data_IF_597676032926
#
_entry.id   IF_597676032926
#
_cell.length_a   1.000
_cell.length_b   1.000
_cell.length_c   1.000
_cell.angle_alpha   90.00
_cell.angle_beta   90.00
_cell.angle_gamma   90.00
#
_symmetry.space_group_name_H-M   'P 1'
#
loop_
_entity.id
_entity.type
_entity.pdbx_description
1 polymer ?
#
# COMPACT_ATOMS: atom_id res chain seq x y z
N UNK A 1 33.17 -9.99 -20.33
CA UNK A 1 32.59 -11.34 -19.62
C UNK A 1 33.41 -12.67 -19.60
N UNK A 2 33.82 -13.09 -18.19
CA UNK A 2 34.68 -14.00 -18.28
C UNK A 2 34.05 -15.59 -18.28
N UNK A 3 34.27 -16.20 -19.28
CA UNK A 3 33.93 -17.24 -19.81
C UNK A 3 34.83 -18.28 -18.75
N UNK A 4 34.11 -19.12 -17.89
CA UNK A 4 34.44 -20.16 -16.82
C UNK A 4 34.71 -21.76 -17.59
N UNK A 5 35.56 -22.29 -17.65
CA UNK A 5 35.81 -23.81 -17.63
C UNK A 5 34.96 -24.68 -16.82
N UNK A 6 33.41 -25.06 -17.69
CA UNK A 6 32.59 -25.72 -16.42
C UNK A 6 33.03 -27.09 -16.93
N UNK A 7 33.88 -27.44 -17.54
CA UNK A 7 34.28 -29.39 -18.22
C UNK A 7 33.88 -29.92 -16.62
N UNK A 8 34.55 -29.96 -15.28
CA UNK A 8 34.71 -30.61 -13.98
C UNK A 8 33.38 -30.18 -13.77
N UNK A 9 32.58 -29.83 -13.81
CA UNK A 9 31.12 -29.41 -13.01
C UNK A 9 30.57 -30.18 -12.73
N UNK A 10 30.24 -30.66 -12.04
CA UNK A 10 29.07 -31.86 -11.41
C UNK A 10 27.88 -31.17 -10.82
N UNK A 11 27.94 -29.88 -9.96
CA UNK A 11 26.80 -29.83 -9.63
C UNK A 11 26.74 -27.84 -9.80
N UNK A 12 25.29 -27.70 -9.96
CA UNK A 12 24.99 -25.73 -10.51
C UNK A 12 24.04 -25.66 -9.56
N UNK A 13 24.69 -24.62 -8.69
CA UNK A 13 23.16 -23.88 -7.57
C UNK A 13 22.83 -22.75 -8.13
N UNK A 14 21.35 -22.45 -8.52
CA UNK A 14 20.57 -21.80 -8.98
C UNK A 14 20.04 -20.77 -7.98
N UNK A 15 20.23 -20.30 -7.40
CA UNK A 15 19.84 -18.59 -6.53
C UNK A 15 19.11 -18.11 -6.63
N UNK A 16 18.00 -17.92 -6.24
CA UNK A 16 17.24 -16.79 -6.31
C UNK A 16 17.18 -15.81 -5.74
N UNK A 17 17.55 -14.64 -6.70
CA UNK A 17 17.25 -13.20 -6.42
C UNK A 17 16.15 -12.37 -6.80
N UNK A 18 15.00 -12.59 -6.99
CA UNK A 18 13.82 -12.43 -6.73
C UNK A 18 13.59 -10.90 -5.38
N UNK A 19 12.67 -10.36 -5.99
CA UNK A 19 12.71 -8.89 -4.70
C UNK A 19 12.49 -9.85 -3.31
N UNK A 20 11.62 -10.63 -3.29
CA UNK A 20 10.95 -10.84 -2.04
C UNK A 20 12.16 -11.91 -1.10
N UNK A 21 12.85 -12.67 -2.04
CA UNK A 21 14.39 -13.61 -1.98
C UNK A 21 15.26 -12.47 -1.29
N UNK A 22 15.40 -11.85 -1.70
CA UNK A 22 16.47 -10.16 -1.81
C UNK A 22 15.77 -9.84 -0.53
N UNK A 23 14.82 -9.42 0.01
CA UNK A 23 14.71 -8.81 1.04
C UNK A 23 14.57 -9.88 2.44
N UNK A 24 14.79 -11.05 1.97
CA UNK A 24 14.46 -12.19 3.10
C UNK A 24 16.06 -12.43 3.31
N UNK A 25 17.44 -11.87 2.67
CA UNK A 25 18.93 -12.27 2.89
C UNK A 25 18.80 -13.13 1.84
N UNK A 26 18.63 -13.11 0.27
CA UNK A 26 19.36 -13.77 -0.60
C UNK A 26 20.72 -13.36 -0.26
N UNK A 27 21.05 -12.18 -0.59
CA UNK A 27 22.31 -12.11 -0.97
C UNK A 27 23.75 -12.41 -0.11
N UNK A 28 23.31 -12.61 1.47
CA UNK A 28 23.68 -13.46 2.55
C UNK A 28 24.11 -15.14 2.49
N UNK A 29 22.79 -15.52 1.75
CA UNK A 29 22.87 -16.75 1.41
C UNK A 29 23.64 -17.07 0.13
N UNK A 30 24.04 -16.46 -0.94
CA UNK A 30 24.71 -16.43 -2.35
C UNK A 30 25.90 -16.57 -1.15
N UNK A 31 26.90 -14.86 -0.36
CA UNK A 31 27.79 -15.18 0.22
C UNK A 31 28.45 -16.23 0.51
N UNK A 32 27.29 -16.89 1.42
CA UNK A 32 28.19 -18.06 2.34
C UNK A 32 28.21 -19.35 1.54
N UNK A 33 27.38 -19.70 0.38
CA UNK A 33 27.33 -20.88 -0.13
C UNK A 33 28.72 -20.98 -0.91
N UNK A 34 29.10 -19.45 -1.71
CA UNK A 34 30.42 -19.17 -2.27
C UNK A 34 31.57 -19.23 -1.38
N UNK A 35 31.41 -18.55 -0.18
CA UNK A 35 32.52 -18.85 0.71
C UNK A 35 32.49 -20.63 1.16
N UNK A 36 31.80 -20.96 1.48
CA UNK A 36 31.94 -22.58 2.03
C UNK A 36 32.73 -23.16 0.42
N UNK A 37 32.16 -23.26 -1.08
CA UNK A 37 32.34 -23.85 -1.92
C UNK A 37 34.45 -23.53 -1.78
N UNK A 38 34.43 -22.54 -1.85
CA UNK A 38 35.85 -21.73 -1.73
C UNK A 38 36.84 -22.32 -0.40
N UNK A 39 36.34 -22.13 0.57
CA UNK A 39 37.02 -22.89 2.11
C UNK A 39 36.90 -24.22 1.95
N UNK A 40 36.28 -24.86 1.13
CA UNK A 40 36.63 -26.44 0.54
C UNK A 40 37.36 -26.78 -0.78
N UNK A 41 37.40 -25.48 -1.69
CA UNK A 41 38.55 -25.88 -2.80
C UNK A 41 37.31 -26.82 -4.07
N UNK A 42 35.65 -26.69 -3.91
CA UNK A 42 34.81 -27.44 -4.79
C UNK A 42 34.73 -26.47 -5.94
N UNK A 43 35.11 -25.26 -5.75
CA UNK A 43 35.40 -24.50 -7.05
C UNK A 43 34.97 -24.79 -8.60
N UNK A 44 35.87 -26.10 -8.56
CA UNK A 44 35.58 -27.15 -10.54
C UNK A 44 34.51 -27.69 -10.49
N UNK A 45 34.22 -28.39 -9.13
CA UNK A 45 32.63 -28.95 -9.25
C UNK A 45 31.69 -28.92 -8.63
N UNK A 46 31.24 -27.28 -8.46
CA UNK A 46 29.97 -26.66 -8.09
C UNK A 46 30.40 -25.05 -8.79
N UNK A 47 29.43 -24.56 -9.14
CA UNK A 47 29.50 -23.83 -10.38
C UNK A 47 28.19 -22.77 -9.41
N UNK A 48 27.91 -21.78 -9.25
CA UNK A 48 26.81 -20.96 -8.40
C UNK A 48 26.10 -19.94 -9.93
N UNK A 49 25.16 -19.91 -9.83
CA UNK A 49 24.45 -18.25 -10.85
C UNK A 49 23.30 -17.95 -10.30
N UNK A 50 23.34 -16.56 -10.23
CA UNK A 50 22.18 -16.00 -9.66
C UNK A 50 20.87 -16.26 -10.79
N UNK A 51 19.72 -16.40 -10.04
CA UNK A 51 18.38 -16.40 -10.60
C UNK A 51 17.82 -15.50 -10.44
N UNK A 52 16.33 -14.58 -11.80
CA UNK A 52 15.26 -14.15 -11.08
C UNK A 52 14.04 -14.61 -10.69
N UNK A 53 13.24 -14.21 -9.99
CA UNK A 53 11.69 -14.72 -9.54
C UNK A 53 12.14 -16.26 -9.45
N UNK A 54 11.81 -17.34 -8.72
CA UNK A 54 11.14 -18.82 -8.96
C UNK A 54 9.88 -19.21 -8.78
N UNK A 55 9.12 -18.69 -8.42
CA UNK A 55 7.85 -18.13 -8.25
C UNK A 55 7.54 -19.18 -7.04
N UNK A 56 8.36 -19.19 -6.10
CA UNK A 56 8.25 -19.73 -4.24
C UNK A 56 8.39 -18.48 -3.27
N UNK A 57 7.57 -17.81 -3.29
CA UNK A 57 8.28 -15.89 -2.63
C UNK A 57 7.57 -16.58 -0.91
N UNK A 58 6.50 -17.42 -1.05
CA UNK A 58 6.37 -18.08 0.53
C UNK A 58 7.41 -18.86 1.47
N UNK A 59 8.39 -19.73 0.05
CA UNK A 59 9.81 -20.37 1.00
C UNK A 59 10.95 -19.74 0.72
N UNK A 60 10.74 -18.39 0.48
CA UNK A 60 11.97 -17.87 0.49
C UNK A 60 13.04 -17.70 1.48
N UNK A 61 14.49 -18.21 1.43
CA UNK A 61 15.26 -17.86 0.02
C UNK A 61 14.88 -19.23 -0.61
N UNK A 62 15.28 -19.20 -1.84
CA UNK A 62 15.48 -20.23 -2.73
C UNK A 62 16.61 -20.84 -3.28
N UNK A 63 17.23 -21.82 -3.43
CA UNK A 63 18.31 -22.54 -3.72
C UNK A 63 17.70 -23.58 -4.21
N UNK A 64 18.26 -24.20 -5.83
CA UNK A 64 18.30 -24.93 -6.80
C UNK A 64 18.89 -25.95 -7.04
N UNK A 65 19.56 -27.23 -6.81
CA UNK A 65 20.66 -27.78 -7.13
C UNK A 65 20.26 -29.02 -8.01
N UNK A 66 21.22 -28.38 -9.21
CA UNK A 66 21.15 -29.15 -10.86
C UNK A 66 22.34 -29.94 -10.84
N UNK A 67 22.31 -31.22 -11.35
CA UNK A 67 21.06 -32.05 -12.26
C UNK A 67 19.85 -32.94 -11.18
N UNK A 68 20.23 -32.68 -9.95
CA UNK A 68 19.16 -33.21 -9.18
C UNK A 68 17.75 -33.11 -8.92
N UNK A 69 18.24 -31.52 -8.98
CA UNK A 69 16.67 -31.47 -9.38
C UNK A 69 15.78 -30.56 -7.84
N UNK A 70 16.74 -30.70 -7.07
CA UNK A 70 15.89 -30.39 -5.05
C UNK A 70 16.08 -29.05 -5.57
N UNK A 71 14.69 -28.77 -4.57
CA UNK A 71 14.65 -27.27 -4.14
C UNK A 71 14.80 -26.63 -2.89
N UNK A 72 15.20 -25.92 -2.43
CA UNK A 72 15.78 -25.86 -1.13
C UNK A 72 14.99 -24.67 -0.38
N UNK A 73 14.76 -24.18 0.74
CA UNK A 73 14.08 -23.33 1.59
C UNK A 73 15.44 -23.07 2.40
N UNK A 74 16.11 -22.03 1.86
CA UNK A 74 17.00 -21.06 2.99
C UNK A 74 17.03 -20.40 4.01
N UNK A 75 16.45 -20.80 5.49
CA UNK A 75 16.60 -19.49 6.47
C UNK A 75 16.87 -19.27 7.43
N UNK A 76 18.36 -20.36 7.37
CA UNK A 76 19.54 -20.31 8.11
C UNK A 76 20.94 -21.06 7.82
N UNK A 77 21.90 -20.04 8.06
CA UNK A 77 23.05 -19.71 7.27
C UNK A 77 23.64 -21.79 7.66
N UNK A 78 23.14 -22.34 8.56
CA UNK A 78 23.64 -23.81 8.75
C UNK A 78 22.92 -24.37 7.01
N UNK A 79 21.94 -23.98 6.63
CA UNK A 79 21.22 -24.53 4.99
C UNK A 79 22.00 -24.15 4.06
N UNK A 80 22.51 -23.07 3.87
CA UNK A 80 23.66 -22.80 2.84
C UNK A 80 24.83 -23.91 3.08
N UNK A 81 25.23 -23.47 3.96
CA UNK A 81 26.54 -24.60 4.04
C UNK A 81 26.23 -26.19 3.90
N UNK A 82 24.74 -27.17 4.60
CA UNK A 82 25.02 -28.01 4.20
C UNK A 82 24.34 -28.53 2.69
N UNK A 83 23.67 -27.49 2.36
CA UNK A 83 24.02 -27.46 0.85
C UNK A 83 24.90 -27.90 -0.22
N UNK A 84 25.97 -27.13 0.22
CA UNK A 84 27.60 -27.83 -0.01
C UNK A 84 27.78 -28.71 -0.26
N UNK A 85 27.45 -29.79 1.48
CA UNK A 85 27.65 -30.70 1.63
C UNK A 85 27.18 -31.85 2.22
N UNK A 86 25.90 -31.91 0.91
CA UNK A 86 24.60 -32.74 0.62
C UNK A 86 24.43 -33.29 2.28
N UNK A 87 23.79 -32.33 3.31
CA UNK A 87 23.58 -32.77 4.24
C UNK A 87 22.21 -31.79 4.83
N UNK A 88 21.31 -31.31 4.03
CA UNK A 88 20.24 -30.86 4.09
C UNK A 88 18.97 -31.31 4.77
N UNK A 89 18.60 -30.98 6.07
CA UNK A 89 17.81 -32.01 6.53
C UNK A 89 16.42 -31.57 5.54
N UNK A 90 15.50 -32.62 6.01
CA UNK A 90 14.35 -32.99 5.07
C UNK A 90 13.50 -31.72 5.28
N UNK A 91 13.03 -31.19 6.65
CA UNK A 91 12.68 -29.76 6.61
C UNK A 91 12.74 -28.49 5.34
N UNK A 92 14.08 -28.61 5.30
CA UNK A 92 14.57 -27.82 4.40
C UNK A 92 14.75 -27.50 2.60
N UNK A 93 13.77 -29.21 2.80
CA UNK A 93 13.61 -29.62 1.17
C UNK A 93 12.11 -29.03 0.44
N UNK A 94 12.00 -28.12 -0.21
CA UNK A 94 10.91 -27.90 -0.68
C UNK A 94 10.25 -29.11 -1.73
N UNK A 95 11.24 -29.61 -2.95
CA UNK A 95 10.98 -30.38 -3.78
C UNK A 95 12.34 -31.22 -3.66
N UNK A 96 11.57 -32.12 -4.71
CA UNK A 96 12.93 -33.72 -4.51
C UNK A 96 12.93 -34.40 -6.17
N UNK A 97 13.79 -34.73 -6.37
CA UNK A 97 13.35 -36.22 -8.19
C UNK A 97 13.77 -36.64 -7.61
N UNK A 98 12.73 -38.33 -7.63
CA UNK A 98 13.23 -39.45 -7.76
C UNK A 98 13.06 -40.48 -8.58
N UNK A 99 13.10 -40.83 -9.17
CA UNK A 99 13.07 -41.51 -10.75
C UNK A 99 12.22 -40.66 -11.81
N UNK A 100 12.73 -39.91 -11.74
CA UNK A 100 12.28 -37.97 -12.93
C UNK A 100 10.94 -37.83 -12.32
N UNK A 101 10.19 -38.10 -11.10
CA UNK A 101 9.00 -37.69 -10.56
C UNK A 101 9.95 -36.72 -9.56
N UNK A 102 8.78 -35.74 -9.41
CA UNK A 102 9.23 -34.17 -8.50
C UNK A 102 8.20 -35.17 -7.54
N UNK A 103 8.99 -35.20 -6.32
CA UNK A 103 8.45 -35.14 -4.95
C UNK A 103 7.90 -33.80 -4.25
N UNK A 104 6.96 -33.58 -3.44
CA UNK A 104 7.02 -32.33 -2.51
C UNK A 104 7.34 -32.95 -0.95
N UNK A 105 7.71 -31.93 -0.03
CA UNK A 105 7.91 -32.18 1.18
C UNK A 105 6.45 -32.42 1.20
N UNK A 106 5.64 -32.74 2.74
CA UNK A 106 4.04 -32.59 3.09
C UNK A 106 4.06 -31.22 3.72
N UNK A 107 4.96 -30.93 4.89
CA UNK A 107 5.02 -29.34 5.38
C UNK A 107 4.96 -27.97 4.74
N UNK A 108 5.25 -28.00 3.54
CA UNK A 108 5.40 -26.98 2.59
C UNK A 108 4.20 -26.79 1.61
N UNK A 109 4.05 -25.60 1.16
CA UNK A 109 3.43 -24.35 1.03
C UNK A 109 3.09 -25.24 -0.13
N UNK A 110 1.58 -25.09 -0.34
CA UNK A 110 0.82 -25.81 -1.83
C UNK A 110 1.06 -24.63 -2.57
N UNK A 111 1.56 -24.46 -3.74
CA UNK A 111 1.58 -23.63 -4.96
C UNK A 111 -0.03 -23.66 -5.39
N UNK A 112 -0.55 -22.65 -5.67
CA UNK A 112 -1.78 -22.31 -6.32
C UNK A 112 -2.08 -22.97 -7.96
N UNK A 113 -2.85 -23.41 -7.88
CA UNK A 113 -3.12 -23.81 -9.79
C UNK A 113 -3.19 -22.73 -10.42
N UNK A 114 -2.70 -22.60 -11.36
CA UNK A 114 -2.40 -21.71 -12.67
C UNK A 114 -4.15 -21.11 -13.07
N UNK A 115 -4.34 -19.88 -12.83
CA UNK A 115 -5.38 -19.83 -12.65
C UNK A 115 -5.87 -20.21 -14.42
N UNK A 116 -7.23 -20.63 -14.41
CA UNK A 116 -7.96 -20.70 -16.07
C UNK A 116 -9.37 -20.27 -15.71
N UNK A 117 -9.10 -19.43 -16.71
CA UNK A 117 -11.06 -18.99 -16.53
C UNK A 117 -11.76 -19.50 -16.92
N UNK A 118 -12.69 -19.92 -15.76
CA UNK A 118 -14.05 -20.48 -16.00
C UNK A 118 -15.06 -20.25 -16.99
N UNK A 119 -15.91 -21.71 -17.70
CA UNK A 119 -17.04 -21.16 -18.48
C UNK A 119 -18.19 -20.62 -17.61
N UNK A 120 -18.16 -20.49 -16.71
CA UNK A 120 -19.03 -19.39 -15.79
C UNK A 120 -19.61 -18.29 -16.05
N UNK A 121 -20.85 -17.29 -15.05
CA UNK A 121 -20.65 -16.23 -15.31
C UNK A 121 -19.75 -15.43 -14.96
N UNK A 122 -19.61 -14.77 -15.27
CA UNK A 122 -17.96 -13.86 -14.60
C UNK A 122 -18.37 -12.95 -12.91
N UNK A 123 -17.37 -13.09 -12.67
CA UNK A 123 -17.68 -13.15 -11.31
C UNK A 123 -16.67 -12.34 -10.94
N UNK A 124 -17.27 -10.86 -10.18
CA UNK A 124 -16.72 -9.40 -10.17
C UNK A 124 -16.08 -9.51 -8.81
N UNK A 125 -14.72 -8.80 -8.17
CA UNK A 125 -14.78 -8.62 -7.05
C UNK A 125 -14.54 -7.30 -7.00
N UNK A 126 -14.26 -6.63 -5.69
CA UNK A 126 -13.91 -4.86 -5.32
C UNK A 126 -13.24 -5.02 -4.02
N UNK A 127 -12.12 -4.59 -4.52
CA UNK A 127 -10.52 -4.84 -3.68
C UNK A 127 -10.40 -3.20 -3.26
N UNK A 128 -10.87 -3.25 -2.35
CA UNK A 128 -10.76 -1.85 -1.15
C UNK A 128 -9.36 -1.67 -0.14
N UNK A 129 -8.82 -0.77 -1.02
CA UNK A 129 -7.36 -0.17 -0.51
C UNK A 129 -7.01 0.21 0.38
N UNK A 130 -6.96 0.38 1.72
CA UNK A 130 -6.80 1.39 2.44
C UNK A 130 -5.27 2.00 2.49
N UNK A 131 -4.76 2.72 3.22
CA UNK A 131 -2.98 2.92 2.97
C UNK A 131 -2.72 2.44 4.15
N UNK A 132 -3.20 1.65 5.20
CA UNK A 132 -3.05 1.01 6.56
C UNK A 132 -1.71 1.69 7.70
N UNK A 133 -2.20 1.32 8.42
CA UNK A 133 -1.14 1.84 9.76
C UNK A 133 -0.62 1.17 10.34
N UNK A 134 0.75 1.29 11.43
CA UNK A 134 1.18 0.37 12.66
C UNK A 134 0.18 0.76 13.72
N UNK A 135 -0.74 1.50 13.72
CA UNK A 135 -1.42 1.16 15.04
C UNK A 135 -2.77 0.88 13.99
N UNK A 136 -2.82 -0.41 14.87
CA UNK A 136 -4.05 -1.57 14.58
C UNK A 136 -5.59 -0.68 14.52
N UNK A 137 -5.69 -0.45 15.61
CA UNK A 137 -7.00 0.55 15.25
C UNK A 137 -7.44 0.99 14.46
N UNK A 138 -6.48 1.74 14.02
CA UNK A 138 -6.71 2.61 12.15
C UNK A 138 -6.84 1.71 11.43
N UNK A 139 -6.28 0.24 11.25
CA UNK A 139 -6.66 -0.47 10.02
C UNK A 139 -8.15 -1.54 10.41
N UNK A 140 -8.58 -1.43 12.05
CA UNK A 140 -9.65 -2.55 12.47
C UNK A 140 -10.91 -1.23 12.06
N UNK A 141 -10.77 0.26 11.85
CA UNK A 141 -11.63 1.26 11.60
C UNK A 141 -11.95 0.84 9.92
N UNK A 142 -10.85 0.91 9.11
CA UNK A 142 -11.39 0.36 7.99
C UNK A 142 -11.89 -1.33 7.28
N UNK A 143 -11.56 -1.87 8.43
CA UNK A 143 -12.37 -2.97 7.91
C UNK A 143 -13.56 -2.94 8.11
N UNK A 144 -13.81 -2.20 9.75
CA UNK A 144 -15.07 -1.95 10.17
C UNK A 144 -16.34 -1.09 8.77
N UNK A 145 -15.88 -0.07 8.56
CA UNK A 145 -16.34 0.90 7.48
C UNK A 145 -16.58 0.06 6.58
N UNK A 146 -15.15 -0.72 5.65
CA UNK A 146 -16.15 -1.30 4.82
C UNK A 146 -16.57 -2.59 4.83
N UNK A 147 -16.72 -3.36 5.95
CA UNK A 147 -17.75 -4.22 6.30
C UNK A 147 -19.15 -3.33 6.06
N UNK A 148 -19.68 -2.32 7.08
CA UNK A 148 -20.84 -1.50 7.36
C UNK A 148 -20.92 -1.48 5.33
N UNK A 149 -20.38 -1.10 4.34
CA UNK A 149 -20.64 -0.72 3.65
C UNK A 149 -21.16 -1.66 2.21
N UNK A 150 -21.12 -3.08 2.59
CA UNK A 150 -21.72 -4.17 1.74
C UNK A 150 -22.57 -4.58 2.32
N UNK A 151 -24.07 -3.97 2.76
CA UNK A 151 -25.29 -3.81 2.88
C UNK A 151 -25.60 -2.97 1.72
N UNK A 152 -24.56 -2.43 1.03
CA UNK A 152 -25.37 -1.25 0.01
C UNK A 152 -24.57 -1.21 -0.98
N UNK A 153 -23.48 -2.74 -1.65
CA UNK A 153 -23.03 -3.24 -2.19
C UNK A 153 -23.92 -4.35 -2.79
N UNK A 154 -24.14 -4.64 -4.50
CA UNK A 154 -24.63 -5.61 -4.79
C UNK A 154 -23.83 -7.09 -4.48
N UNK A 155 -24.66 -8.07 -3.94
CA UNK A 155 -24.50 -9.35 -3.18
C UNK A 155 -23.69 -10.18 -3.69
N UNK A 156 -24.09 -10.32 -4.97
CA UNK A 156 -22.80 -10.55 -6.12
C UNK A 156 -21.79 -10.44 -6.12
N UNK A 157 -21.44 -9.23 -6.09
CA UNK A 157 -19.83 -9.21 -5.97
C UNK A 157 -19.12 -9.39 -4.60
N UNK A 158 -17.87 -10.18 -4.95
CA UNK A 158 -16.80 -10.54 -3.91
C UNK A 158 -16.33 -9.06 -3.74
N UNK A 159 -16.48 -8.50 -1.94
CA UNK A 159 -15.96 -7.64 -1.40
C UNK A 159 -15.06 -8.30 -0.79
N UNK A 160 -13.51 -7.46 -0.78
CA UNK A 160 -11.97 -8.10 0.03
C UNK A 160 -11.70 -6.06 0.29
N UNK A 161 -10.62 -6.52 1.11
CA UNK A 161 -9.70 -5.15 1.69
C UNK A 161 -8.46 -5.29 2.34
N UNK A 162 -7.55 -4.62 1.81
CA UNK A 162 -6.31 -4.55 1.59
C UNK A 162 -5.77 -3.22 2.26
N UNK A 163 -4.46 -3.59 2.28
CA UNK A 163 -3.67 -2.31 2.37
C UNK A 163 -2.22 -2.12 1.99
N UNK A 164 -1.70 -0.88 1.67
CA UNK A 164 -1.04 -0.25 0.55
C UNK A 164 0.47 -0.86 1.93
N UNK A 165 0.51 -0.36 3.12
CA UNK A 165 1.25 -0.44 3.70
C UNK A 165 1.10 -0.91 5.19
N UNK A 166 2.01 -1.02 5.73
CA UNK A 166 2.10 -1.40 7.61
C UNK A 166 1.06 -2.47 8.20
N UNK A 167 0.18 -3.00 6.88
CA UNK A 167 -0.92 -4.22 7.54
C UNK A 167 -1.28 -5.14 6.58
N UNK A 168 -2.01 -5.93 6.99
CA UNK A 168 -2.06 -7.40 6.25
C UNK A 168 -3.45 -7.41 5.95
N UNK A 169 -4.19 -7.87 4.91
CA UNK A 169 -3.49 -8.52 3.73
C UNK A 169 -3.14 -7.48 3.09
N UNK A 170 -1.52 -7.33 2.43
CA UNK A 170 -1.28 -6.24 1.19
C UNK A 170 -1.56 -6.30 -0.02
N UNK A 171 -1.47 -5.57 -1.10
CA UNK A 171 -2.37 -5.18 -2.27
C UNK A 171 -2.36 -6.99 -3.13
N UNK A 172 -0.96 -7.61 -3.17
CA UNK A 172 -0.71 -8.62 -3.77
C UNK A 172 -1.38 -9.84 -2.73
N UNK A 173 -1.72 -10.04 -1.69
CA UNK A 173 -2.40 -10.75 -1.15
C UNK A 173 -3.83 -10.34 -1.38
N UNK A 174 -4.25 -9.08 -1.35
CA UNK A 174 -5.85 -9.26 -1.78
C UNK A 174 -6.23 -9.70 -2.98
N UNK A 175 -5.28 -9.10 -4.01
CA UNK A 175 -5.50 -9.50 -5.10
C UNK A 175 -5.53 -11.29 -5.05
N UNK A 176 -4.56 -11.60 -4.90
CA UNK A 176 -4.74 -13.23 -4.59
C UNK A 176 -5.99 -13.91 -4.01
N UNK A 177 -6.51 -13.29 -2.96
CA UNK A 177 -7.65 -13.63 -2.29
C UNK A 177 -8.47 -13.49 -3.07
N UNK A 178 -8.88 -12.50 -3.76
CA UNK A 178 -9.73 -12.58 -4.85
C UNK A 178 -9.76 -13.35 -6.14
N UNK A 179 -8.64 -13.84 -6.44
CA UNK A 179 -8.62 -14.63 -7.34
C UNK A 179 -8.77 -15.91 -7.30
N UNK A 180 -8.53 -16.81 -5.83
CA UNK A 180 -8.64 -17.66 -5.45
C UNK A 180 -10.26 -18.35 -4.66
N UNK A 181 -11.37 -16.78 -4.74
CA UNK A 181 -12.36 -17.13 -4.38
C UNK A 181 -13.41 -16.95 -5.91
N UNK A 182 -12.32 -16.81 -7.16
CA UNK A 182 -12.74 -17.22 -8.47
C UNK A 182 -13.27 -15.82 -9.20
N UNK A 183 -12.52 -14.51 -8.90
CA UNK A 183 -12.83 -13.68 -9.61
C UNK A 183 -12.39 -13.58 -11.26
N UNK A 184 -12.99 -13.21 -12.04
CA UNK A 184 -12.61 -12.83 -13.22
C UNK A 184 -12.62 -11.38 -13.46
N UNK A 185 -13.08 -10.57 -13.07
CA UNK A 185 -12.56 -8.72 -12.94
C UNK A 185 -12.73 -8.55 -11.43
N UNK A 186 -11.71 -7.73 -11.02
CA UNK A 186 -10.96 -7.08 -9.87
C UNK A 186 -10.96 -5.93 -9.99
N UNK A 187 -11.34 -4.94 -9.52
CA UNK A 187 -12.07 -3.61 -9.22
C UNK A 187 -11.10 -3.17 -8.16
N UNK A 188 -10.54 -2.40 -8.10
CA UNK A 188 -9.68 -1.76 -6.87
C UNK A 188 -9.49 -0.57 -6.81
N UNK A 189 -10.45 -0.25 -5.43
CA UNK A 189 -10.95 1.21 -5.00
C UNK A 189 -9.93 1.42 -3.70
N UNK A 190 -9.67 2.62 -4.39
CA UNK A 190 -8.66 3.46 -3.28
C UNK A 190 -8.84 4.23 -2.01
N UNK A 191 -8.91 4.22 -0.98
CA UNK A 191 -9.72 4.39 0.07
C UNK A 191 -8.49 5.70 0.64
N UNK A 192 -7.83 6.47 -0.32
CA UNK A 192 -7.09 7.66 -0.08
C UNK A 192 -7.68 9.16 -0.45
N UNK A 193 -7.28 9.72 0.92
CA UNK A 193 -8.42 11.30 0.41
C UNK A 193 -7.63 12.17 -0.33
N UNK A 194 -6.08 12.28 -1.04
CA UNK A 194 -5.82 13.17 -2.31
C UNK A 194 -4.74 12.26 -3.10
N UNK A 195 -5.04 12.82 -4.07
CA UNK A 195 -4.33 12.00 -5.29
C UNK A 195 -2.95 12.35 -5.45
N UNK A 196 -1.82 10.81 -4.68
CA UNK A 196 -0.41 11.43 -4.49
C UNK A 196 0.10 10.28 -4.98
N UNK A 197 1.75 10.17 -5.00
CA UNK A 197 2.47 9.03 -4.97
C UNK A 197 1.92 7.72 -5.03
N UNK A 198 1.82 7.48 -3.76
CA UNK A 198 0.92 6.43 -4.05
C UNK A 198 -0.42 5.79 -4.37
N UNK A 199 -1.03 6.78 -4.99
CA UNK A 199 -2.19 5.73 -5.87
C UNK A 199 -2.05 6.23 -6.97
N UNK A 200 -0.81 6.90 -7.24
CA UNK A 200 -0.05 7.13 -9.16
C UNK A 200 0.51 6.02 -9.35
N UNK A 201 1.34 5.46 -8.46
CA UNK A 201 2.78 4.52 -8.49
C UNK A 201 2.37 3.38 -7.97
N UNK A 202 2.41 3.47 -6.48
CA UNK A 202 2.17 1.87 -5.70
C UNK A 202 0.92 1.13 -6.28
N UNK A 203 0.11 1.43 -6.20
CA UNK A 203 -1.35 1.14 -6.18
C UNK A 203 -1.91 0.34 -7.48
N UNK A 204 -0.93 1.46 -8.88
CA UNK A 204 -0.94 0.72 -10.55
C UNK A 204 0.34 -0.15 -10.58
N UNK A 205 1.53 0.01 -9.66
CA UNK A 205 2.19 -0.90 -9.72
C UNK A 205 1.89 -2.49 -9.23
N UNK A 206 1.38 -2.89 -8.36
CA UNK A 206 1.01 -3.79 -7.78
C UNK A 206 -0.06 -4.69 -8.63
N UNK A 207 -0.80 -3.82 -9.44
CA UNK A 207 -1.94 -4.22 -10.17
C UNK A 207 -1.58 -4.48 -11.94
N UNK A 208 -0.52 -3.74 -11.96
CA UNK A 208 0.40 -4.56 -13.22
C UNK A 208 1.51 -5.39 -12.64
N UNK A 209 1.82 -5.52 -11.45
CA UNK A 209 2.69 -6.75 -11.42
C UNK A 209 1.31 -8.06 -11.06
N UNK A 210 0.20 -8.28 -10.57
CA UNK A 210 -0.53 -9.05 -10.58
C UNK A 210 -1.29 -8.97 -12.05
N UNK A 211 -1.47 -8.28 -13.19
CA UNK A 211 -1.67 -8.80 -14.67
C UNK A 211 -0.43 -9.54 -15.19
N UNK A 212 0.44 -9.82 -14.78
CA UNK A 212 1.29 -11.01 -15.62
C UNK A 212 1.59 -12.01 -14.70
N UNK A 213 0.97 -12.30 -13.61
CA UNK A 213 0.90 -13.60 -12.92
C UNK A 213 -0.98 -13.97 -13.34
N UNK A 214 -1.58 -13.37 -13.42
CA UNK A 214 -3.45 -13.52 -13.85
C UNK A 214 -3.88 -12.83 -15.06
N UNK A 215 -3.23 -12.87 -16.18
CA UNK A 215 -3.41 -12.57 -17.70
C UNK A 215 -4.91 -12.42 -18.12
N UNK A 216 -5.87 -13.72 -17.14
CA UNK A 216 -6.84 -13.42 -17.95
C UNK A 216 -7.83 -12.79 -17.25
N UNK A 217 -7.70 -12.13 -15.81
CA UNK A 217 -8.05 -11.64 -15.11
C UNK A 217 -8.20 -10.16 -15.31
N UNK A 218 -9.69 -9.91 -15.35
CA UNK A 218 -9.38 -7.85 -15.76
C UNK A 218 -9.42 -7.24 -14.43
N UNK A 219 -8.27 -6.09 -14.47
CA UNK A 219 -8.30 -5.02 -13.93
C UNK A 219 -9.06 -3.58 -13.86
N UNK A 220 -9.60 -3.18 -13.31
CA UNK A 220 -9.85 -1.70 -13.07
C UNK A 220 -9.25 -1.12 -11.82
N UNK A 221 -8.78 0.10 -11.98
CA UNK A 221 -8.53 0.86 -10.91
C UNK A 221 -9.51 2.26 -10.77
N UNK A 222 -9.80 2.16 -9.39
CA UNK A 222 -10.76 3.47 -9.02
C UNK A 222 -10.06 4.64 -9.06
N UNK A 223 -10.67 6.15 -9.34
CA UNK A 223 -10.01 7.32 -8.55
C UNK A 223 -10.44 7.35 -7.12
N UNK A 224 -8.85 7.56 -6.46
CA UNK A 224 -9.31 8.24 -5.15
C UNK A 224 -10.38 9.18 -4.67
N UNK A 225 -10.86 9.23 -3.06
CA UNK A 225 -12.21 10.28 -2.82
C UNK A 225 -11.48 11.27 -3.71
N UNK A 226 -10.32 12.06 -3.21
CA UNK A 226 -10.11 13.23 -3.76
C UNK A 226 -11.28 14.74 -3.73
N UNK A 227 -11.60 15.74 -4.74
CA UNK A 227 -12.90 16.41 -4.22
C UNK A 227 -14.17 16.23 -4.79
N UNK A 228 -15.01 16.36 -3.69
CA UNK A 228 -16.46 15.61 -3.87
C UNK A 228 -17.58 16.40 -3.21
N UNK A 229 -18.74 16.52 -3.17
CA UNK A 229 -19.32 17.39 -2.40
C UNK A 229 -19.77 16.83 -1.11
N UNK A 230 -19.51 15.69 -0.64
CA UNK A 230 -19.67 15.05 0.18
C UNK A 230 -18.47 14.95 1.73
N UNK A 231 -17.27 15.68 0.82
CA UNK A 231 -15.66 15.92 1.95
C UNK A 231 -16.26 17.02 2.31
N UNK A 232 -17.31 18.11 1.81
CA UNK A 232 -17.16 19.12 2.76
C UNK A 232 -18.81 19.11 3.69
N UNK A 233 -19.63 17.91 2.88
CA UNK A 233 -20.52 18.20 4.14
C UNK A 233 -19.90 17.02 5.76
N UNK A 234 -18.97 16.27 5.16
CA UNK A 234 -18.09 15.60 6.44
C UNK A 234 -17.51 16.67 7.57
N UNK A 235 -16.50 17.59 6.46
CA UNK A 235 -15.88 18.37 7.59
C UNK A 235 -16.85 19.89 8.01
N UNK A 236 -18.14 20.08 6.90
CA UNK A 236 -18.94 20.93 8.17
C UNK A 236 -19.41 19.72 9.42
N UNK A 237 -19.64 18.77 9.12
CA UNK A 237 -19.92 17.67 10.54
C UNK A 237 -19.30 18.28 11.26
N UNK A 238 -17.81 18.08 10.97
CA UNK A 238 -16.55 18.32 11.97
C UNK A 238 -16.77 19.03 12.51
N UNK A 239 -16.68 20.26 11.80
CA UNK A 239 -17.06 21.83 12.70
C UNK A 239 -18.10 22.04 13.54
N UNK A 240 -19.66 21.11 13.21
CA UNK A 240 -20.92 21.17 14.16
C UNK A 240 -20.62 20.67 15.72
N UNK A 241 -19.96 19.08 15.27
CA UNK A 241 -19.73 18.68 16.49
C UNK A 241 -18.67 19.40 17.31
N UNK A 242 -17.79 20.59 17.10
CA UNK A 242 -16.76 21.37 17.70
C UNK A 242 -17.66 22.57 18.28
N UNK A 243 -18.63 22.49 17.76
CA UNK A 243 -19.98 23.63 18.14
C UNK A 243 -19.72 24.43 17.31
N UNK A 244 -19.84 24.64 16.60
CA UNK A 244 -19.54 25.41 15.06
C UNK A 244 -20.91 25.85 14.69
N UNK A 245 -21.86 26.48 14.85
CA UNK A 245 -22.56 26.45 13.95
C UNK A 245 -22.50 27.25 12.49
N UNK A 246 -22.63 25.99 11.40
CA UNK A 246 -22.57 26.71 9.96
C UNK A 246 -23.03 27.54 8.98
N UNK A 247 -24.18 27.91 9.26
CA UNK A 247 -25.38 28.07 9.03
C UNK A 247 -24.89 29.91 9.88
N UNK A 248 -24.66 30.10 10.54
CA UNK A 248 -24.08 31.49 11.25
C UNK A 248 -22.89 32.47 10.68
N UNK A 249 -23.15 33.68 10.61
CA UNK A 249 -22.07 34.27 10.67
C UNK A 249 -21.02 34.24 11.61
N UNK A 250 -19.91 34.22 11.69
CA UNK A 250 -18.42 34.54 12.40
C UNK A 250 -17.58 34.78 11.78
N UNK A 251 -17.52 36.45 12.22
CA UNK A 251 -17.11 37.37 11.62
C UNK A 251 -15.09 37.31 12.18
N UNK A 252 -15.17 36.57 13.76
CA UNK A 252 -14.27 36.69 14.09
C UNK A 252 -13.36 35.36 14.68
N UNK A 253 -14.01 34.27 13.14
CA UNK A 253 -13.45 32.89 13.68
C UNK A 253 -12.59 32.74 12.21
N UNK A 254 -11.35 31.88 12.27
CA UNK A 254 -10.69 31.15 11.44
C UNK A 254 -11.20 29.46 11.76
N UNK A 255 -10.79 28.93 10.58
CA UNK A 255 -11.41 27.68 10.29
C UNK A 255 -9.32 27.29 9.50
N UNK A 256 -8.17 26.98 10.74
CA UNK A 256 -7.46 26.19 10.03
C UNK A 256 -7.45 24.70 9.57
N UNK A 257 -7.23 24.56 8.36
CA UNK A 257 -7.61 23.18 7.56
C UNK A 257 -6.12 22.74 7.64
N UNK A 258 -6.01 21.04 8.36
CA UNK A 258 -4.81 20.50 8.77
C UNK A 258 -4.52 19.28 7.95
N UNK A 259 -3.99 19.34 6.59
CA UNK A 259 -3.98 18.22 5.84
C UNK A 259 -2.22 17.57 6.13
N UNK A 260 -1.47 16.18 5.72
CA UNK A 260 -0.40 15.60 6.16
C UNK A 260 0.47 16.01 5.64
N UNK A 261 0.52 16.75 4.63
CA UNK A 261 1.53 16.98 3.01
C UNK A 261 2.38 16.01 2.92
N UNK A 262 2.97 16.29 1.81
CA UNK A 262 3.09 14.93 0.46
C UNK A 262 4.35 15.97 -0.14
N UNK A 263 5.37 15.11 -0.50
CA UNK A 263 5.90 15.54 -2.09
C UNK A 263 5.58 15.66 -3.31
N UNK A 264 4.34 15.51 -3.64
CA UNK A 264 3.44 15.31 -4.79
C UNK A 264 2.80 16.62 -4.37
N UNK A 265 3.31 17.94 -5.53
CA UNK A 265 2.68 18.91 -5.50
C UNK A 265 1.17 19.15 -5.94
N UNK A 266 1.07 18.42 -6.83
CA UNK A 266 -0.46 18.33 -7.45
C UNK A 266 -1.88 17.84 -6.26
N UNK A 267 -1.13 16.75 -5.28
CA UNK A 267 -1.98 16.47 -4.25
C UNK A 267 -1.91 17.69 -3.05
N UNK A 268 -0.95 18.08 -2.75
CA UNK A 268 -1.10 19.84 -2.24
C UNK A 268 -1.43 20.74 -2.80
N UNK A 269 -1.89 20.60 -4.20
CA UNK A 269 -2.22 21.92 -4.76
C UNK A 269 -4.15 21.36 -4.48
N UNK A 270 -4.27 19.87 -4.85
CA UNK A 270 -5.84 19.88 -4.38
C UNK A 270 -6.24 19.87 -2.86
N UNK A 271 -5.37 20.10 -1.89
CA UNK A 271 -5.55 19.97 -0.88
C UNK A 271 -6.11 21.45 -0.42
N UNK A 272 -5.41 22.95 -1.16
CA UNK A 272 -5.67 23.76 -1.33
C UNK A 272 -6.97 24.34 -2.00
N UNK A 273 -6.80 23.79 -3.20
CA UNK A 273 -8.72 24.14 -3.84
C UNK A 273 -9.69 23.55 -3.17
N UNK A 274 -9.12 22.48 -2.27
CA UNK A 274 -10.60 21.52 -1.29
C UNK A 274 -10.45 22.81 -0.13
N UNK A 275 -9.58 23.50 0.21
CA UNK A 275 -9.83 24.22 1.56
C UNK A 275 -10.06 25.88 1.00
N UNK A 276 -9.88 26.24 -0.05
CA UNK A 276 -10.83 27.32 -1.05
C UNK A 276 -12.61 26.96 -1.15
N UNK A 277 -12.90 25.53 -1.53
CA UNK A 277 -14.09 25.18 -1.88
C UNK A 277 -14.91 25.15 -0.40
N UNK A 278 -14.23 25.07 0.49
CA UNK A 278 -14.79 24.81 2.00
C UNK A 278 -14.90 26.17 2.63
N UNK A 279 -13.88 27.42 2.23
CA UNK A 279 -14.58 28.77 2.24
C UNK A 279 -15.25 29.17 1.74
N UNK A 280 -15.95 28.67 1.04
CA UNK A 280 -17.08 29.19 -0.42
C UNK A 280 -18.54 28.73 0.81
N UNK A 281 -18.36 27.35 1.32
CA UNK A 281 -19.40 26.64 2.05
C UNK A 281 -19.78 27.17 3.50
N UNK A 282 -18.61 28.25 3.98
CA UNK A 282 -18.57 28.43 5.78
C UNK A 282 -18.81 30.07 5.48
N UNK A 283 -19.34 30.68 6.04
CA UNK A 283 -20.14 32.11 7.07
C UNK A 283 -18.67 32.22 7.47
N UNK A 284 -17.18 32.16 7.36
CA UNK A 284 -15.65 32.75 8.14
C UNK A 284 -15.21 33.57 7.08
N UNK A 285 -14.75 34.46 7.62
CA UNK A 285 -13.61 35.38 6.96
C UNK A 285 -12.33 34.99 7.14
N UNK A 286 -11.82 33.91 7.55
CA UNK A 286 -10.86 33.63 7.36
C UNK A 286 -10.85 32.26 7.47
N UNK A 287 -10.35 31.32 6.08
CA UNK A 287 -9.60 29.69 6.19
C UNK A 287 -8.04 29.89 6.02
N UNK A 288 -7.70 29.13 6.26
CA UNK A 288 -5.92 28.94 6.40
C UNK A 288 -5.72 27.10 6.01
N UNK A 289 -4.97 27.03 5.80
CA UNK A 289 -3.87 25.59 4.91
C UNK A 289 -3.01 25.67 5.30
N UNK A 290 -2.57 24.15 6.05
CA UNK A 290 -1.43 23.90 6.79
C UNK A 290 -1.43 22.35 7.20
N UNK A 291 0.11 22.09 6.98
CA UNK A 291 0.41 21.05 6.81
C UNK A 291 1.50 20.12 8.30
N UNK A 292 0.65 18.96 8.79
CA UNK A 292 1.40 18.32 9.75
C UNK A 292 2.97 18.15 9.51
N UNK A 293 3.31 18.01 8.50
CA UNK A 293 4.86 17.78 7.58
C UNK A 293 5.12 17.51 6.39
N UNK A 294 6.12 17.15 5.83
CA UNK A 294 6.88 16.76 4.31
C UNK A 294 6.82 17.87 3.62
N UNK A 295 5.58 19.15 3.52
CA UNK A 295 6.04 20.51 2.80
C UNK A 295 5.36 21.81 4.04
N UNK A 296 5.08 22.84 3.24
CA UNK A 296 4.90 24.12 3.90
C UNK A 296 3.53 24.62 3.39
N UNK A 297 3.09 25.44 3.89
CA UNK A 297 3.20 26.07 5.29
C UNK A 297 3.14 24.98 6.71
N UNK A 298 3.49 24.57 7.75
CA UNK A 298 3.34 23.82 8.58
C UNK A 298 2.08 24.29 9.58
N UNK A 299 1.71 23.76 10.34
CA UNK A 299 0.60 24.07 11.31
C UNK A 299 0.62 25.13 12.39
N UNK A 300 2.16 25.75 12.89
CA UNK A 300 2.81 26.55 13.47
C UNK A 300 2.23 28.10 12.59
N UNK A 301 3.34 27.82 11.26
CA UNK A 301 2.90 28.93 10.25
C UNK A 301 1.59 29.49 10.15
N UNK A 302 0.49 28.33 9.95
CA UNK A 302 -0.96 28.65 9.90
C UNK A 302 -1.42 29.10 10.66
N UNK A 303 -1.54 28.72 12.09
CA UNK A 303 -1.37 29.37 13.64
C UNK A 303 -1.49 31.16 13.59
N UNK A 304 -0.45 30.79 13.32
CA UNK A 304 0.36 32.53 13.47
C UNK A 304 -0.13 33.38 12.06
N UNK A 305 -0.85 32.77 11.03
CA UNK A 305 -1.29 33.60 10.03
C UNK A 305 -2.77 33.89 10.57
N UNK A 306 -3.80 33.07 10.84
CA UNK A 306 -4.83 32.95 11.79
C UNK A 306 -4.72 34.32 12.37
N UNK A 307 -4.43 34.00 13.90
CA UNK A 307 -3.91 34.95 14.14
C UNK A 307 -3.22 36.78 13.59
N UNK A 308 -2.70 37.06 12.68
CA UNK A 308 -2.26 37.93 12.25
C UNK A 308 -3.31 38.56 11.28
N UNK A 309 -4.67 37.84 10.72
CA UNK A 309 -5.45 38.24 10.41
C UNK A 309 -6.56 38.61 11.28
N UNK A 310 -6.60 38.82 12.58
CA UNK A 310 -7.19 39.21 13.07
C UNK A 310 -8.40 38.17 14.04
N UNK A 311 -8.07 36.60 13.68
CA UNK A 311 -8.79 35.70 14.50
C UNK A 311 -8.93 35.82 15.75
N UNK A 312 -9.89 35.97 16.80
CA UNK A 312 -10.32 35.63 17.87
C UNK A 312 -10.67 34.32 18.25
N UNK A 313 -10.98 33.32 17.45
CA UNK A 313 -11.44 32.06 17.97
C UNK A 313 -10.91 31.63 16.52
N UNK A 314 -9.93 30.03 16.91
CA UNK A 314 -9.50 29.23 15.53
C UNK A 314 -10.01 27.60 15.84
N UNK A 315 -10.87 27.07 14.91
CA UNK A 315 -10.76 25.74 14.82
C UNK A 315 -9.74 25.29 14.13
N UNK A 316 -8.93 24.50 14.64
CA UNK A 316 -7.89 23.48 13.94
C UNK A 316 -8.92 22.38 13.64
N UNK A 317 -8.51 22.25 12.65
CA UNK A 317 -9.73 21.11 11.46
C UNK A 317 -9.00 19.58 10.56
N UNK A 318 -8.52 19.00 11.51
CA UNK A 318 -7.85 17.63 10.94
C UNK A 318 -8.75 16.92 9.74
N UNK A 319 -7.68 17.15 8.49
CA UNK A 319 -8.31 16.18 7.70
C UNK A 319 -7.24 14.93 7.07
N UNK A 320 -7.93 14.19 8.09
CA UNK A 320 -7.11 12.56 8.59
C UNK A 320 -8.46 11.44 8.00
N UNK A 321 -7.85 9.95 7.51
CA UNK A 321 -8.83 9.32 7.41
C UNK A 321 -8.94 8.37 8.75
N UNK A 322 -8.06 8.49 9.64
CA UNK A 322 -8.05 7.41 10.88
C UNK A 322 -6.79 8.24 11.83
N UNK A 323 -7.06 8.35 13.70
CA UNK A 323 -6.68 8.64 14.53
C UNK A 323 -5.06 7.92 14.67
N UNK A 324 -4.41 8.47 14.90
CA UNK A 324 -3.05 8.30 16.04
C UNK A 324 -2.11 8.92 16.21
N UNK A 325 -0.40 8.81 15.66
CA UNK A 325 0.74 9.45 16.29
C UNK A 325 0.01 11.45 15.60
N UNK A 326 -0.32 11.46 14.29
CA UNK A 326 -0.87 12.91 14.37
C UNK A 326 -1.62 13.62 14.58
N UNK A 327 -2.70 13.00 15.00
CA UNK A 327 -3.87 13.47 16.19
C UNK A 327 -3.13 13.18 17.35
N UNK A 328 -2.38 12.77 18.28
CA UNK A 328 -1.67 13.36 19.59
C UNK A 328 -0.94 14.40 19.33
N UNK A 329 -0.16 14.23 18.23
CA UNK A 329 0.91 15.70 18.25
C UNK A 329 -0.10 16.82 18.05
N UNK A 330 -1.38 16.52 17.35
CA UNK A 330 -2.13 17.96 16.67
C UNK A 330 -3.02 18.42 18.43
N UNK A 331 -3.14 16.85 19.45
CA UNK A 331 -4.01 17.84 20.70
C UNK A 331 -2.79 18.61 21.30
N UNK A 332 -1.73 17.83 21.56
CA UNK A 332 -0.26 18.48 22.34
C UNK A 332 -0.35 20.18 21.55
N UNK A 333 0.04 20.42 20.30
CA UNK A 333 -0.38 21.43 19.45
C UNK A 333 -1.01 22.38 19.93
N UNK A 334 -2.29 22.08 19.91
CA UNK A 334 -3.81 23.07 20.58
C UNK A 334 -3.59 23.39 21.71
N UNK A 335 -3.10 22.63 22.79
CA UNK A 335 -2.60 22.94 23.98
C UNK A 335 -1.69 23.98 24.55
N UNK A 336 -0.44 23.54 23.99
CA UNK A 336 0.42 24.48 23.72
C UNK A 336 0.42 26.17 23.14
N UNK A 337 -0.74 26.03 22.11
CA UNK A 337 -1.15 26.87 21.22
C UNK A 337 -2.35 28.15 22.57
N UNK A 338 -2.94 27.08 23.21
CA UNK A 338 -4.07 27.73 23.88
C UNK A 338 -3.00 28.55 24.84
N UNK A 339 -1.98 27.85 25.47
CA UNK A 339 -0.32 28.75 26.45
C UNK A 339 -0.24 29.80 26.11
N UNK A 340 0.26 29.74 24.80
CA UNK A 340 0.81 30.74 23.97
C UNK A 340 0.08 31.74 23.35
N UNK A 341 -1.65 32.14 23.08
CA UNK A 341 -2.34 32.87 22.93
C UNK A 341 -3.55 33.02 23.78
N UNK A 342 -3.27 33.24 24.57
CA UNK A 342 -4.82 33.03 25.96
C UNK A 342 -5.76 33.66 25.86
N UNK A 343 -5.49 35.42 24.85
CA UNK A 343 -6.63 35.94 23.98
C UNK A 343 -7.01 35.27 22.93
N UNK A 344 -6.87 34.07 22.10
CA UNK A 344 -7.42 33.30 21.44
C UNK A 344 -8.29 32.15 21.78
N UNK A 345 -9.50 31.94 21.35
CA UNK A 345 -9.87 30.92 21.87
C UNK A 345 -9.35 29.65 20.99
N UNK A 346 -8.80 28.53 21.16
CA UNK A 346 -8.24 27.55 19.84
C UNK A 346 -9.06 26.09 20.54
N UNK A 347 -9.54 25.44 19.51
CA UNK A 347 -10.82 24.64 19.66
C UNK A 347 -10.13 23.85 18.68
N UNK A 348 -10.44 22.14 18.60
CA UNK A 348 -9.60 21.35 17.74
C UNK A 348 -11.10 20.50 17.60
N UNK A 349 -11.20 20.22 16.01
CA UNK A 349 -12.16 19.33 15.46
C UNK A 349 -11.80 17.87 15.67
N UNK A 350 -12.92 16.96 15.78
CA UNK A 350 -12.71 15.89 15.50
C UNK A 350 -11.97 15.28 13.83
N UNK A 351 -11.13 14.32 13.84
CA UNK A 351 -10.50 13.99 12.08
C UNK A 351 -11.56 13.48 11.71
N UNK A 352 -11.50 13.84 10.16
CA UNK A 352 -12.14 13.52 9.07
C UNK A 352 -13.09 12.40 9.32
N UNK A 353 -12.30 11.62 9.56
CA UNK A 353 -12.69 10.10 9.53
C UNK A 353 -13.14 9.11 8.37
N UNK A 354 -13.95 7.88 9.23
CA UNK A 354 -14.93 6.95 8.24
C UNK A 354 -16.22 7.48 8.73
N UNK A 355 -16.83 8.87 8.41
CA UNK A 355 -18.05 9.22 8.04
C UNK A 355 -18.97 8.52 7.09
N UNK A 356 -20.13 8.60 7.50
CA UNK A 356 -21.00 7.59 6.93
C UNK A 356 -21.65 8.55 5.34
N UNK A 357 -21.15 9.72 5.19
CA UNK A 357 -20.84 10.31 3.65
C UNK A 357 -19.90 9.96 3.12
N UNK A 358 -18.43 9.37 3.28
CA UNK A 358 -17.51 8.93 2.86
C UNK A 358 -18.18 7.75 2.06
N UNK A 359 -19.35 6.41 2.63
CA UNK A 359 -19.68 5.17 1.97
C UNK A 359 -20.10 6.09 0.55
N UNK A 360 -20.70 7.32 0.50
CA UNK A 360 -21.31 7.62 -0.69
C UNK A 360 -20.29 7.37 -1.78
N UNK A 361 -19.45 8.68 -1.55
CA UNK A 361 -18.02 8.51 -2.60
C UNK A 361 -17.16 7.51 -3.01
N UNK A 362 -17.44 6.24 -1.82
CA UNK A 362 -16.48 4.85 -2.16
C UNK A 362 -17.47 4.68 -2.85
N UNK A 363 -18.94 4.57 -2.95
CA UNK A 363 -20.13 4.09 -4.04
C UNK A 363 -19.72 3.98 -4.82
N UNK A 364 -20.03 5.43 -4.96
CA UNK A 364 -19.78 6.39 -6.40
C UNK A 364 -18.39 6.00 -7.31
N UNK A 365 -17.59 6.27 -6.86
CA UNK A 365 -15.62 5.39 -6.95
C UNK A 365 -15.86 4.18 -7.58
N UNK A 366 -16.76 2.91 -6.80
CA UNK A 366 -17.04 1.96 -7.18
C UNK A 366 -17.78 1.23 -8.04
N UNK A 367 -18.74 2.10 -8.31
CA UNK A 367 -19.52 1.80 -9.82
C UNK A 367 -19.25 2.64 -10.71
N UNK A 368 -17.88 3.66 -10.71
CA UNK A 368 -17.05 4.19 -11.90
C UNK A 368 -16.17 2.97 -12.22
N UNK A 369 -15.66 2.39 -11.59
CA UNK A 369 -14.54 1.34 -11.66
C UNK A 369 -15.75 0.16 -12.50
N UNK A 370 -16.13 -0.39 -11.36
CA UNK A 370 -17.59 -1.36 -12.47
C UNK A 370 -17.83 -1.25 -13.61
N UNK A 371 -18.15 -0.10 -14.24
CA UNK A 371 -18.66 0.29 -15.43
C UNK A 371 -17.77 1.21 -16.43
N UNK A 372 -16.58 1.08 -16.23
CA UNK A 372 -15.41 1.59 -16.74
C UNK A 372 -15.47 3.09 -17.17
N UNK A 373 -16.34 4.26 -16.47
CA UNK A 373 -15.88 5.21 -16.31
C UNK A 373 -15.16 6.09 -15.54
N UNK A 374 -14.32 5.14 -14.47
CA UNK A 374 -13.21 5.56 -13.32
C UNK A 374 -12.41 6.29 -14.31
N UNK A 375 -12.02 7.60 -13.65
CA UNK A 375 -10.25 8.32 -13.88
C UNK A 375 -9.10 7.95 -13.03
N UNK A 376 -8.93 6.90 -12.53
CA UNK A 376 -8.24 6.22 -12.13
C UNK A 376 -7.45 5.26 -12.70
N UNK A 377 -8.21 4.53 -13.89
CA UNK A 377 -7.57 3.91 -15.51
C UNK A 377 -6.07 4.65 -16.01
N UNK A 378 -6.76 6.04 -15.78
CA UNK A 378 -5.40 7.25 -16.19
C UNK A 378 -4.36 7.20 -15.69
N UNK A 379 -4.14 6.88 -14.53
CA UNK A 379 -3.17 6.77 -13.37
C UNK A 379 -2.74 4.81 -13.63
N UNK A 380 -2.88 4.19 -14.41
CA UNK A 380 -2.61 3.18 -15.07
C UNK A 380 -2.04 3.36 -15.81
N UNK A 381 -2.21 3.97 -16.93
CA UNK A 381 -2.13 4.32 -18.29
C UNK A 381 -0.47 4.98 -17.72
N UNK A 382 -1.00 5.99 -17.24
CA UNK A 382 0.76 7.40 -16.85
C UNK A 382 1.56 6.06 -16.27
N UNK A 383 1.22 5.36 -15.52
CA UNK A 383 2.15 4.30 -14.45
C UNK A 383 2.86 3.27 -15.65
N UNK A 384 2.36 2.62 -16.78
CA UNK A 384 3.06 2.35 -17.42
C UNK A 384 3.64 3.08 -18.45
N UNK A 385 3.78 4.36 -18.86
CA UNK A 385 4.59 4.91 -19.38
C UNK A 385 5.67 5.25 -18.51
N UNK A 386 5.68 5.38 -17.80
CA UNK A 386 6.74 5.72 -16.33
C UNK A 386 7.57 4.55 -16.24
N UNK A 387 6.87 3.40 -15.91
CA UNK A 387 7.72 2.12 -16.68
C UNK A 387 8.35 1.71 -17.31
N UNK A 388 7.83 1.83 -18.54
CA UNK A 388 8.83 1.98 -19.93
C UNK A 388 9.97 3.12 -20.18
N UNK A 389 9.70 4.33 -19.19
CA UNK A 389 10.99 5.26 -19.33
C UNK A 389 12.12 4.78 -18.35
N UNK A 390 11.52 4.47 -17.03
CA UNK A 390 12.79 4.31 -15.86
C UNK A 390 12.97 3.24 -15.48
N UNK A 391 11.74 2.02 -16.05
CA UNK A 391 12.17 0.42 -15.64
C UNK A 391 11.10 0.17 -14.28
N UNK A 392 11.04 -1.20 -14.06
CA UNK A 392 10.17 -1.40 -12.69
C UNK A 392 10.75 -1.19 -11.46
N UNK A 393 11.77 -0.49 -11.49
CA UNK A 393 12.75 -0.38 -10.44
C UNK A 393 12.06 0.76 -9.00
N UNK A 394 11.00 -0.07 -8.45
CA UNK A 394 10.34 1.07 -7.25
C UNK A 394 11.60 0.49 -6.26
N UNK A 395 12.80 1.30 -5.65
CA UNK A 395 13.21 1.33 -4.66
C UNK A 395 12.14 2.15 -3.93
N UNK A 396 12.07 1.18 -2.78
CA UNK A 396 11.03 1.63 -1.36
C UNK A 396 12.26 2.28 -0.70
N UNK A 397 12.64 3.67 -1.21
CA UNK A 397 13.16 4.47 -0.17
C UNK A 397 11.99 4.57 0.97
N UNK A 398 12.20 4.01 1.96
CA UNK A 398 11.73 4.84 3.58
C UNK A 398 13.13 5.43 4.30
N UNK A 399 13.10 6.46 4.35
CA UNK A 399 13.35 7.56 5.63
C UNK A 399 12.40 7.84 6.50
#
# INVERSE_FOLDING_TARGET
>A
MTTWNLTQMQRHLLICNGATCMGAGAEEVTQQIRDEIRKNRLDELIHTSRTRCNGRCKDKCVVIDYPKGTWYSVQHEETARDIVHEEVKEDAIIYSMEHGVRKRSEDRIKGIEKYKKGNGPVKKAVLFVGHGSRLEAGNTEVREFVGQMTEYVDPSLLVETCFLEFASPNIEDGIQLCVEKGADEIHVIPIILLHAGHSKLHIPAEIEHAKEHFPDVLFTYGQTIGIHEEVFEILKTRLTEAGFDVNQKHEDTAILLIGRGGSDPYANGDFYKISRLLWEKLNVSIVESAFMGVTTPNVQDGMERCIKLGAKKIIMLPYFLFTGILMKRMNNMAEQFKESYPHVSIDIAQYFGYHPKLRTVLLERMNQALNGTSTGMLDLENFRKYAEEHGYEHHHHHN
#
